data_IF_367966472383
#
_entry.id   IF_367966472383
#
_cell.length_a   1.000
_cell.length_b   1.000
_cell.length_c   1.000
_cell.angle_alpha   90.00
_cell.angle_beta   90.00
_cell.angle_gamma   90.00
#
_symmetry.space_group_name_H-M   'P 1'
#
loop_
_entity.id
_entity.type
_entity.pdbx_description
1 polymer ?
#
# COMPACT_ATOMS: atom_id res chain seq x y z
N UNK A 1 -8.07 -3.58 30.04
CA UNK A 1 -6.79 -2.94 30.20
C UNK A 1 -6.42 -3.15 31.43
N UNK A 2 -5.89 -4.26 32.00
CA UNK A 2 -5.94 -4.73 33.25
C UNK A 2 -4.14 -4.37 34.21
N UNK A 3 -3.26 -4.80 32.84
CA UNK A 3 -1.15 -4.88 33.29
C UNK A 3 -1.04 -3.84 32.11
N UNK A 4 -1.59 -2.84 32.30
CA UNK A 4 -1.05 -1.16 31.85
C UNK A 4 -0.27 -1.15 30.55
N UNK A 5 -0.08 -2.08 29.74
CA UNK A 5 0.20 -2.03 28.54
C UNK A 5 -0.72 -1.48 27.32
N UNK A 6 0.05 -0.16 26.33
CA UNK A 6 -0.43 0.59 25.55
C UNK A 6 -0.91 -0.11 24.45
N UNK A 7 -2.04 -0.35 23.96
CA UNK A 7 -3.03 -1.34 23.04
C UNK A 7 -2.04 -0.91 21.24
N UNK A 8 -1.82 1.08 21.24
CA UNK A 8 -0.87 1.55 20.24
C UNK A 8 0.04 2.04 20.75
N UNK A 9 1.12 1.97 19.19
CA UNK A 9 2.24 2.25 19.60
C UNK A 9 2.36 3.42 18.23
N UNK A 10 3.79 3.99 18.53
CA UNK A 10 3.87 5.14 17.56
C UNK A 10 4.17 4.58 16.13
N UNK A 11 4.22 3.36 15.97
CA UNK A 11 4.38 2.63 14.98
C UNK A 11 2.77 2.19 14.58
N UNK A 12 2.56 1.64 13.23
CA UNK A 12 1.33 1.61 12.77
C UNK A 12 -0.04 2.31 13.29
N UNK A 13 0.12 4.02 12.73
CA UNK A 13 -0.64 4.99 12.69
C UNK A 13 -2.25 4.41 12.23
N UNK A 14 -3.48 3.55 13.13
CA UNK A 14 -4.48 3.22 12.75
C UNK A 14 -5.87 4.24 13.29
N UNK A 15 -6.02 5.14 12.29
CA UNK A 15 -7.06 6.10 12.15
C UNK A 15 -8.32 5.01 12.75
N UNK A 16 -9.07 5.91 13.83
CA UNK A 16 -10.33 4.68 14.09
C UNK A 16 -11.43 5.46 13.75
N UNK A 17 -12.22 4.31 13.11
CA UNK A 17 -13.36 4.56 12.54
C UNK A 17 -14.13 5.76 13.35
N UNK A 18 -15.33 6.28 13.00
CA UNK A 18 -16.33 7.72 14.05
C UNK A 18 -17.49 6.65 14.21
N UNK A 19 -17.05 5.80 15.17
CA UNK A 19 -18.56 4.52 15.99
C UNK A 19 -19.27 5.10 17.08
N UNK A 20 -19.40 6.61 17.40
CA UNK A 20 -19.56 7.22 18.17
C UNK A 20 -18.91 7.07 19.66
N UNK A 21 -18.40 6.12 20.18
CA UNK A 21 -17.54 6.00 21.08
C UNK A 21 -16.27 7.06 21.22
N UNK A 22 -16.23 7.55 22.63
CA UNK A 22 -15.36 8.34 23.16
C UNK A 22 -13.63 8.00 22.81
N UNK A 23 -13.18 6.49 23.53
CA UNK A 23 -12.10 5.72 23.32
C UNK A 23 -12.03 5.24 21.94
N UNK A 24 -10.70 5.51 21.37
CA UNK A 24 -10.16 4.85 19.87
C UNK A 24 -10.09 3.61 20.29
N UNK A 25 -9.78 2.57 20.96
CA UNK A 25 -9.59 0.99 21.34
C UNK A 25 -11.69 0.49 20.90
N UNK A 26 -12.05 1.97 21.47
CA UNK A 26 -13.78 1.36 21.76
C UNK A 26 -14.43 1.24 20.21
N UNK A 27 -13.99 2.38 19.43
CA UNK A 27 -14.55 2.26 18.57
C UNK A 27 -13.86 1.05 17.17
N UNK A 28 -12.81 0.83 17.80
CA UNK A 28 -12.16 -0.53 16.80
C UNK A 28 -12.43 -1.25 16.87
N UNK A 29 -13.44 -1.69 18.52
CA UNK A 29 -13.79 -3.32 18.67
C UNK A 29 -15.12 -3.48 18.70
N UNK A 30 -15.97 -2.62 17.92
CA UNK A 30 -17.44 -1.93 17.57
C UNK A 30 -17.05 -1.96 16.37
N UNK A 31 -15.98 -1.65 15.60
CA UNK A 31 -16.05 -2.00 14.22
C UNK A 31 -15.43 -3.49 13.82
N UNK A 32 -14.75 -4.05 14.99
CA UNK A 32 -14.39 -5.79 14.54
C UNK A 32 -15.82 -6.47 14.55
N UNK A 33 -16.39 -6.23 15.97
CA UNK A 33 -18.16 -6.78 16.10
C UNK A 33 -18.93 -6.47 14.98
N UNK A 34 -19.09 -5.53 14.17
CA UNK A 34 -19.95 -5.31 13.09
C UNK A 34 -19.13 -6.14 11.60
N UNK A 35 -18.06 -6.26 11.67
CA UNK A 35 -17.67 -7.40 10.62
C UNK A 35 -17.62 -8.74 11.33
N UNK A 36 -17.80 -9.66 12.52
CA UNK A 36 -18.16 -10.13 13.02
C UNK A 36 -19.87 -10.49 12.72
N UNK A 37 -20.22 -9.80 13.42
CA UNK A 37 -21.95 -10.44 13.13
C UNK A 37 -21.93 -10.06 11.51
N UNK A 38 -21.75 -9.43 10.34
CA UNK A 38 -21.85 -9.34 8.96
C UNK A 38 -21.24 -10.81 8.67
N UNK A 39 -20.51 -11.65 9.40
CA UNK A 39 -19.85 -12.63 9.08
C UNK A 39 -19.16 -12.24 7.65
N UNK A 40 -18.65 -11.31 7.90
CA UNK A 40 -16.88 -10.90 7.18
C UNK A 40 -15.84 -11.94 6.76
N UNK A 41 -15.45 -12.75 7.82
CA UNK A 41 -14.63 -13.86 8.03
C UNK A 41 -14.68 -14.60 6.80
N UNK A 42 -16.42 -15.53 6.86
CA UNK A 42 -16.85 -16.22 6.30
C UNK A 42 -17.04 -15.67 4.46
N UNK A 43 -17.10 -14.55 4.22
CA UNK A 43 -17.56 -14.01 2.71
C UNK A 43 -15.54 -13.85 2.33
N UNK A 44 -14.89 -13.57 3.04
CA UNK A 44 -13.52 -13.05 2.58
C UNK A 44 -13.16 -14.51 2.25
N UNK A 45 -13.12 -15.52 3.04
CA UNK A 45 -12.68 -17.34 2.73
C UNK A 45 -13.80 -17.84 1.62
N UNK A 46 -14.87 -16.94 1.12
CA UNK A 46 -15.44 -17.92 -0.34
C UNK A 46 -14.92 -16.18 -1.23
N UNK A 47 -13.56 -15.66 -1.15
CA UNK A 47 -12.97 -14.58 -2.18
C UNK A 47 -12.54 -15.62 -3.26
N UNK A 48 -12.96 -14.79 -3.98
CA UNK A 48 -12.17 -15.93 -5.82
C UNK A 48 -10.91 -15.10 -5.95
N UNK A 49 -10.79 -14.22 -5.70
CA UNK A 49 -9.18 -13.23 -6.04
C UNK A 49 -9.34 -11.85 -4.80
N UNK A 50 -8.06 -11.49 -4.64
CA UNK A 50 -7.50 -10.77 -3.67
C UNK A 50 -8.57 -9.17 -3.70
N UNK A 51 -8.62 -8.54 -5.37
CA UNK A 51 -9.69 -7.99 -5.31
C UNK A 51 -10.88 -7.91 -4.62
N UNK A 52 -11.54 -9.16 -4.68
CA UNK A 52 -13.29 -9.45 -3.70
C UNK A 52 -12.60 -8.94 -2.40
N UNK A 53 -11.31 -9.34 -1.63
CA UNK A 53 -11.37 -9.29 -0.30
C UNK A 53 -11.48 -7.75 -0.39
N UNK A 54 -10.81 -7.30 -0.88
CA UNK A 54 -10.49 -5.63 -1.33
C UNK A 54 -11.97 -5.22 -1.26
N UNK A 55 -12.65 -5.62 -2.14
CA UNK A 55 -13.95 -5.12 -2.06
C UNK A 55 -14.97 -5.22 -1.06
N UNK A 56 -14.86 -6.27 -0.33
CA UNK A 56 -15.37 -6.49 0.99
C UNK A 56 -15.18 -5.68 2.30
N UNK A 57 -13.17 -5.17 2.38
CA UNK A 57 -13.04 -4.74 3.43
C UNK A 57 -13.52 -2.75 3.12
N UNK A 58 -13.36 -2.37 1.73
CA UNK A 58 -13.54 -1.05 1.50
C UNK A 58 -15.02 -0.46 2.19
N UNK A 59 -16.14 -1.52 2.38
CA UNK A 59 -17.13 -1.19 2.94
C UNK A 59 -17.49 -0.51 4.51
N UNK A 60 -16.33 -0.92 5.24
CA UNK A 60 -16.62 -0.38 6.37
C UNK A 60 -15.82 0.85 6.43
N UNK A 61 -16.57 0.98 7.64
CA UNK A 61 -16.46 2.65 8.05
C UNK A 61 -14.87 3.03 8.46
N UNK A 62 -13.87 3.69 8.49
CA UNK A 62 -12.42 4.23 8.52
C UNK A 62 -12.24 3.29 7.43
N UNK A 63 -12.24 2.11 7.02
CA UNK A 63 -11.45 1.76 5.88
C UNK A 63 -11.28 2.32 4.34
N UNK A 64 -10.66 2.81 4.25
CA UNK A 64 -10.23 4.07 2.78
C UNK A 64 -9.77 2.90 2.49
N UNK A 65 -9.61 3.47 0.70
CA UNK A 65 -9.02 2.33 0.11
C UNK A 65 -7.35 1.93 -0.28
N UNK A 66 -6.96 2.50 0.90
CA UNK A 66 -5.55 2.37 1.20
C UNK A 66 -5.28 1.84 2.02
N UNK A 67 -6.31 1.47 3.17
CA UNK A 67 -6.15 0.67 4.35
C UNK A 67 -6.93 -0.48 4.29
N UNK A 68 -7.90 -0.68 3.58
CA UNK A 68 -9.12 -1.76 2.99
C UNK A 68 -8.12 -2.44 2.27
N UNK A 69 -7.09 -2.25 1.32
CA UNK A 69 -5.71 -2.66 0.69
C UNK A 69 -4.77 -3.33 1.59
N UNK A 70 -4.29 -2.57 2.37
CA UNK A 70 -3.40 -3.09 2.99
C UNK A 70 -3.56 -4.31 3.80
N UNK A 71 -4.82 -4.40 4.69
CA UNK A 71 -5.66 -5.23 5.13
C UNK A 71 -6.10 -6.56 4.40
N UNK A 72 -6.23 -6.09 2.81
CA UNK A 72 -5.95 -7.42 1.98
C UNK A 72 -4.76 -8.33 1.47
N UNK A 73 -3.84 -7.63 1.95
CA UNK A 73 -2.66 -7.55 1.66
C UNK A 73 -2.04 -8.84 3.62
N UNK A 74 -2.18 -8.02 3.98
CA UNK A 74 -1.75 -8.79 5.63
C UNK A 74 -2.68 -9.97 5.66
N UNK A 75 -4.47 -10.04 5.41
CA UNK A 75 -4.90 -11.28 5.19
C UNK A 75 -4.21 -12.37 4.16
N UNK A 76 -3.42 -11.97 3.52
CA UNK A 76 -3.02 -12.61 2.40
C UNK A 76 -1.27 -13.42 2.86
N UNK A 77 -0.76 -12.59 3.51
CA UNK A 77 0.43 -13.16 4.19
C UNK A 77 0.01 -13.88 5.47
N UNK A 78 -1.09 -14.06 6.00
CA UNK A 78 -1.30 -15.18 6.72
C UNK A 78 -2.28 -16.24 6.25
N UNK A 79 -2.01 -17.46 7.17
CA UNK A 79 -2.55 -19.00 6.24
C UNK A 79 -3.94 -18.83 5.92
N UNK A 80 -4.51 -17.94 6.07
CA UNK A 80 -6.14 -17.46 5.28
C UNK A 80 -6.41 -18.11 3.93
N UNK A 81 -5.67 -16.99 3.09
CA UNK A 81 -5.51 -16.81 1.59
C UNK A 81 -4.18 -17.67 1.00
N UNK A 82 -3.87 -17.17 -0.31
CA UNK A 82 -3.02 -17.75 -1.02
C UNK A 82 -3.32 -17.12 -2.35
N UNK A 83 -3.94 -16.03 -2.39
CA UNK A 83 -3.84 -15.08 -3.92
C UNK A 83 -2.40 -14.64 -4.42
N UNK A 84 -2.67 -14.74 -5.75
CA UNK A 84 -1.55 -13.89 -6.06
C UNK A 84 -1.35 -12.49 -5.49
N UNK A 85 -0.08 -11.94 -5.27
CA UNK A 85 0.08 -10.21 -4.52
C UNK A 85 0.08 -9.52 -5.82
N UNK A 86 0.31 -10.34 -6.97
CA UNK A 86 0.81 -9.39 -7.88
C UNK A 86 -0.63 -8.81 -8.98
N UNK A 87 -1.73 -9.48 -8.81
CA UNK A 87 -3.46 -10.02 -8.98
C UNK A 87 -4.02 -8.24 -9.04
N UNK A 88 -3.50 -7.47 -8.18
CA UNK A 88 -4.38 -6.67 -7.23
C UNK A 88 -2.97 -5.44 -6.38
N UNK A 89 -2.90 -4.05 -6.90
CA UNK A 89 -2.36 -2.78 -5.86
C UNK A 89 -3.37 -1.57 -5.78
N UNK A 90 -3.43 -0.97 -4.89
CA UNK A 90 -3.82 0.53 -4.43
C UNK A 90 -2.79 1.17 -4.18
N UNK A 91 -2.58 2.11 -4.62
CA UNK A 91 -1.43 3.30 -4.74
C UNK A 91 -1.90 4.36 -3.74
N UNK A 92 -1.32 3.64 -2.71
CA UNK A 92 -1.57 4.70 -1.19
C UNK A 92 -1.30 5.79 -1.35
N UNK A 93 -1.60 7.33 -0.12
CA UNK A 93 -1.11 8.21 -0.79
C UNK A 93 0.64 9.00 -0.48
N UNK A 94 1.28 8.10 0.13
CA UNK A 94 2.71 8.47 -0.11
C UNK A 94 3.33 7.60 -1.58
N UNK A 95 2.75 6.55 -1.93
CA UNK A 95 3.49 6.20 -3.30
C UNK A 95 2.40 7.32 -4.49
N UNK A 96 1.66 7.92 -4.15
CA UNK A 96 0.73 9.07 -5.07
C UNK A 96 1.79 10.29 -5.05
N UNK A 97 2.02 10.50 -3.81
CA UNK A 97 3.21 11.45 -3.36
C UNK A 97 4.19 11.41 -4.52
N UNK A 98 5.01 10.18 -4.14
CA UNK A 98 6.16 9.89 -4.14
C UNK A 98 6.27 9.69 -5.61
N UNK A 99 5.11 8.82 -6.53
CA UNK A 99 4.96 9.44 -7.84
C UNK A 99 5.40 10.77 -8.61
N UNK A 100 4.19 11.71 -7.91
CA UNK A 100 4.44 12.83 -8.26
C UNK A 100 5.35 13.61 -8.24
N UNK A 101 6.42 13.40 -7.46
CA UNK A 101 7.87 13.97 -7.25
C UNK A 101 9.02 13.27 -8.17
N UNK A 102 8.68 12.36 -8.19
CA UNK A 102 9.32 11.55 -9.47
C UNK A 102 9.48 11.96 -10.46
N UNK A 103 8.48 11.33 -11.01
CA UNK A 103 8.12 11.75 -12.64
C UNK A 103 7.36 13.13 -12.83
N UNK A 104 7.75 13.59 -13.83
CA UNK A 104 7.44 15.22 -14.43
C UNK A 104 5.55 15.11 -15.45
N UNK A 105 5.96 13.81 -16.14
CA UNK A 105 4.62 13.81 -17.09
C UNK A 105 4.98 11.25 -17.12
N UNK A 106 3.90 11.47 -16.38
CA UNK A 106 3.17 9.82 -16.48
C UNK A 106 2.63 9.46 -17.56
N UNK A 107 2.51 10.72 -18.79
CA UNK A 107 1.21 10.17 -20.03
C UNK A 107 -0.07 9.97 -19.42
N UNK A 108 -0.62 8.92 -20.02
CA UNK A 108 -1.88 7.92 -19.65
C UNK A 108 -2.09 7.28 -18.38
N UNK A 109 -0.73 6.80 -17.26
CA UNK A 109 -0.69 5.63 -16.84
C UNK A 109 -1.39 6.60 -15.49
N UNK A 110 -2.27 5.57 -14.88
CA UNK A 110 -2.32 5.43 -13.56
C UNK A 110 -1.39 5.06 -12.48
N UNK A 111 -1.69 5.59 -11.15
CA UNK A 111 -0.21 5.44 -10.20
C UNK A 111 -0.04 3.99 -10.17
N UNK A 112 -0.87 3.00 -10.15
CA UNK A 112 -1.44 1.48 -10.43
C UNK A 112 -0.36 1.29 -11.48
N UNK A 113 -0.93 1.64 -12.60
CA UNK A 113 -0.03 1.42 -13.73
C UNK A 113 1.76 1.29 -13.94
N UNK A 114 1.77 2.60 -13.12
CA UNK A 114 2.95 2.56 -13.18
C UNK A 114 3.94 2.29 -11.98
N UNK A 115 3.17 1.33 -10.95
CA UNK A 115 3.43 0.39 -9.91
C UNK A 115 4.04 -0.92 -10.98
N UNK A 116 2.95 -1.26 -11.42
CA UNK A 116 2.74 -2.73 -12.05
C UNK A 116 4.37 -2.52 -13.17
N UNK A 117 4.13 -1.31 -13.82
CA UNK A 117 5.33 -0.76 -15.27
C UNK A 117 6.85 -1.07 -14.60
N UNK A 118 6.69 -1.07 -13.20
CA UNK A 118 8.28 -0.65 -12.57
C UNK A 118 8.55 -2.30 -12.15
N UNK A 119 7.52 -2.87 -11.22
CA UNK A 119 7.52 -4.52 -11.35
C UNK A 119 7.73 -5.50 -12.72
N UNK A 120 7.52 -4.95 -13.60
CA UNK A 120 7.75 -5.70 -15.05
C UNK A 120 8.64 -5.43 -15.30
N UNK A 121 9.18 -4.27 -15.16
CA UNK A 121 10.89 -3.48 -15.76
C UNK A 121 11.96 -4.49 -14.25
N UNK A 122 11.88 -4.59 -13.35
CA UNK A 122 12.72 -4.76 -12.48
C UNK A 122 13.96 -5.23 -12.95
N UNK A 123 13.62 -6.67 -13.64
CA UNK A 123 14.73 -7.26 -14.15
C UNK A 123 15.44 -6.73 -14.56
N UNK A 124 15.04 -6.27 -16.05
CA UNK A 124 15.86 -5.39 -16.76
C UNK A 124 16.39 -4.38 -16.15
N UNK A 125 15.54 -3.16 -15.52
CA UNK A 125 16.40 -2.31 -15.03
C UNK A 125 17.65 -2.56 -14.22
N UNK A 126 17.28 -3.88 -13.18
CA UNK A 126 18.96 -3.76 -12.13
C UNK A 126 20.06 -4.09 -13.21
N UNK A 127 19.96 -5.03 -14.09
CA UNK A 127 21.00 -5.62 -14.95
C UNK A 127 21.23 -4.09 -15.70
N UNK A 128 20.46 -3.56 -16.23
CA UNK A 128 21.18 -2.31 -17.08
C UNK A 128 21.84 -1.58 -16.01
N UNK A 129 21.33 -0.93 -15.20
CA UNK A 129 22.31 -0.41 -13.70
C UNK A 129 23.02 -1.87 -13.51
N UNK A 130 23.61 -2.59 -13.14
CA UNK A 130 24.61 -3.60 -12.92
C UNK A 130 24.42 -3.78 -12.03
N UNK A 131 23.56 -3.54 -11.13
CA UNK A 131 22.88 -3.71 -9.70
C UNK A 131 22.71 -5.45 -9.47
N UNK A 132 23.50 -5.89 -8.33
CA UNK A 132 23.03 -7.57 -8.45
C UNK A 132 21.85 -7.44 -7.35
N UNK A 133 20.73 -7.06 -7.48
CA UNK A 133 19.46 -7.50 -6.39
C UNK A 133 18.65 -8.89 -6.78
N UNK A 134 18.84 -9.70 -5.49
CA UNK A 134 18.55 -10.93 -5.63
C UNK A 134 16.80 -10.87 -5.08
N UNK A 135 16.18 -10.07 -4.61
CA UNK A 135 14.72 -9.94 -4.57
C UNK A 135 14.73 -9.82 -3.31
N UNK A 136 13.39 -9.58 -2.76
CA UNK A 136 13.24 -10.00 -0.88
C UNK A 136 13.18 -10.96 -0.54
N UNK A 137 14.21 -11.61 0.36
CA UNK A 137 14.53 -12.54 0.20
C UNK A 137 14.57 -13.63 -0.78
N UNK A 138 13.73 -14.59 -1.44
CA UNK A 138 13.51 -15.44 -2.29
C UNK A 138 13.08 -15.15 -3.54
N UNK A 139 11.99 -14.10 -3.33
CA UNK A 139 11.04 -13.54 -4.83
C UNK A 139 11.58 -12.05 -5.03
N UNK A 140 11.04 -12.36 -6.29
CA UNK A 140 11.10 -10.64 -6.69
C UNK A 140 10.31 -9.60 -6.23
N UNK A 141 10.13 -8.54 -6.53
CA UNK A 141 9.64 -7.69 -6.21
C UNK A 141 8.21 -8.09 -6.54
N UNK A 142 7.31 -7.97 -5.73
CA UNK A 142 5.73 -7.57 -6.32
C UNK A 142 5.59 -5.93 -6.06
N UNK A 143 3.82 -6.25 -6.36
CA UNK A 143 3.78 -4.79 -6.64
C UNK A 143 3.45 -3.90 -5.31
N UNK A 144 3.34 -4.20 -4.24
CA UNK A 144 3.19 -3.98 -3.15
C UNK A 144 4.19 -3.99 -3.17
N UNK A 145 5.66 -4.22 -3.14
CA UNK A 145 6.68 -3.64 -2.85
C UNK A 145 6.96 -2.18 -2.90
N UNK A 146 6.75 -2.29 -4.88
CA UNK A 146 6.70 -1.11 -5.76
C UNK A 146 6.07 0.04 -5.48
N UNK A 147 4.97 -0.03 -4.80
CA UNK A 147 3.95 0.77 -4.06
C UNK A 147 5.14 1.43 -2.67
N UNK A 148 5.45 0.27 -1.96
CA UNK A 148 6.74 0.90 -0.74
C UNK A 148 7.60 1.55 -1.21
N UNK A 149 8.40 1.34 -2.34
CA UNK A 149 9.53 2.22 -2.83
C UNK A 149 9.42 3.58 -3.05
N UNK A 150 7.79 3.98 -3.83
CA UNK A 150 7.43 5.18 -3.93
C UNK A 150 6.96 5.60 -2.59
N UNK A 151 6.19 5.31 -1.78
CA UNK A 151 6.04 5.79 -0.44
C UNK A 151 7.42 6.26 0.28
N UNK A 152 8.26 5.05 0.08
CA UNK A 152 9.82 5.89 0.73
C UNK A 152 10.23 6.61 0.23
N UNK A 153 10.02 6.99 -1.10
CA UNK A 153 10.55 8.21 -2.09
C UNK A 153 10.02 9.48 -1.40
N UNK A 154 8.77 9.39 -1.12
CA UNK A 154 7.64 10.42 -0.55
C UNK A 154 8.47 10.60 0.75
N UNK A 155 8.60 9.74 1.70
CA UNK A 155 9.14 10.01 3.11
C UNK A 155 10.43 10.38 3.34
N UNK A 156 11.20 9.77 2.10
CA UNK A 156 13.29 10.42 1.99
C UNK A 156 13.02 11.84 1.93
N UNK A 157 12.25 12.02 0.52
CA UNK A 157 12.51 13.73 -0.10
C UNK A 157 11.79 14.44 0.97
N UNK A 158 10.92 14.59 1.83
CA UNK A 158 10.44 15.15 2.67
C UNK A 158 11.29 15.51 3.58
N UNK A 159 12.19 14.54 4.26
CA UNK A 159 12.87 14.57 5.26
C UNK A 159 14.36 15.39 4.81
N UNK A 160 14.80 15.15 3.68
CA UNK A 160 16.29 15.79 3.25
C UNK A 160 16.00 17.40 2.60
N UNK A 161 14.79 17.75 3.22
CA UNK A 161 14.03 19.01 2.79
C UNK A 161 14.47 19.25 1.17
N UNK A 162 14.15 18.12 0.29
CA UNK A 162 14.62 18.26 -0.90
C UNK A 162 14.62 19.26 -1.35
N UNK A 163 15.21 20.54 -2.20
CA UNK A 163 14.52 21.63 -2.75
C UNK A 163 13.75 21.47 -3.66
N UNK A 164 12.58 22.03 -3.37
CA UNK A 164 11.07 21.77 -4.16
C UNK A 164 11.52 21.76 -5.77
N UNK A 165 11.75 20.48 -6.83
CA UNK A 165 12.13 20.74 -8.35
C UNK A 165 12.10 21.73 -8.59
N UNK A 166 12.28 22.61 -9.10
CA UNK A 166 12.72 24.08 -9.65
C UNK A 166 11.53 23.25 -11.23
N UNK A 167 10.59 24.09 -11.63
CA UNK A 167 9.75 23.68 -12.71
C UNK A 167 10.87 23.17 -14.06
N UNK A 168 10.40 21.76 -14.65
CA UNK A 168 11.51 21.39 -15.17
C UNK A 168 12.35 22.26 -16.46
N UNK A 169 13.59 22.56 -15.86
CA UNK A 169 14.41 23.49 -16.69
C UNK A 169 14.95 21.63 -17.06
N UNK A 170 14.77 20.92 -17.62
CA UNK A 170 15.71 20.36 -18.21
C UNK A 170 16.50 19.01 -18.24
N UNK A 171 15.56 18.35 -17.13
CA UNK A 171 15.94 16.79 -17.12
C UNK A 171 14.68 15.46 -17.12
N UNK A 172 13.53 16.28 -17.68
CA UNK A 172 12.47 15.29 -17.45
C UNK A 172 13.28 13.72 -17.91
N UNK A 173 13.26 13.15 -16.34
CA UNK A 173 12.90 11.69 -16.57
C UNK A 173 11.53 10.82 -17.26
N UNK A 174 11.64 10.84 -18.53
CA UNK A 174 10.26 10.11 -19.26
C UNK A 174 10.04 8.99 -18.69
N UNK A 175 8.91 7.91 -18.53
CA UNK A 175 9.02 6.85 -18.85
C UNK A 175 9.68 5.80 -19.66
N UNK A 176 10.07 6.06 -20.75
CA UNK A 176 11.10 5.51 -21.67
C UNK A 176 12.76 5.57 -21.22
N UNK A 177 12.88 5.99 -19.94
CA UNK A 177 13.82 6.03 -19.02
C UNK A 177 14.39 4.59 -18.06
N UNK A 178 13.06 4.27 -17.72
CA UNK A 178 12.89 2.66 -17.05
C UNK A 178 13.78 1.78 -17.37
#
# INVERSE_FOLDING_TARGET
MAAGHMVYSAAYIMPAPKLGFVRKHANHLALIKMMMDDRLPAKIAKAAALRHVFDLLVLYPGLGRFLAFQYAIDLNDSSMLDFDESDFVIAGPGALDGIAKYFVDTGRLSAEDIICEVTDRQVAAFKRLKLDFKGLGNRLLQPIDCQNLFCEISKYTHAAAWPALPPANGRALSLSRL
#
